data_IF_657286214581
#
_entry.id   IF_657286214581
#
_cell.length_a   1.000
_cell.length_b   1.000
_cell.length_c   1.000
_cell.angle_alpha   90.00
_cell.angle_beta   90.00
_cell.angle_gamma   90.00
#
_symmetry.space_group_name_H-M   'P 1'
#
loop_
_entity.id
_entity.type
_entity.pdbx_description
1 polymer ?
#
# COMPACT_ATOMS: atom_id res chain seq x y z
N UNK A 1 2.39 -18.38 19.86
CA UNK A 1 2.45 -17.17 19.58
C UNK A 1 3.39 -18.30 18.05
N UNK A 2 3.30 -17.93 16.72
CA UNK A 2 4.16 -18.40 15.68
C UNK A 2 5.00 -18.14 15.75
N UNK A 3 6.43 -18.44 15.44
CA UNK A 3 7.80 -18.37 15.83
C UNK A 3 7.88 -17.60 14.64
N UNK A 4 8.57 -16.11 14.03
CA UNK A 4 8.64 -15.39 13.51
C UNK A 4 9.43 -15.89 12.22
N UNK A 5 9.11 -16.44 11.01
CA UNK A 5 9.98 -17.59 10.19
C UNK A 5 11.14 -16.66 9.63
N UNK A 6 12.12 -17.16 9.52
CA UNK A 6 12.98 -16.56 8.67
C UNK A 6 13.38 -16.32 7.60
N UNK A 7 12.48 -17.10 6.73
CA UNK A 7 11.93 -16.98 5.41
C UNK A 7 11.10 -15.90 4.61
N UNK A 8 10.15 -15.37 6.03
CA UNK A 8 8.98 -14.37 5.56
C UNK A 8 9.94 -13.47 5.86
N UNK A 9 10.68 -13.19 6.65
CA UNK A 9 11.51 -12.03 6.70
C UNK A 9 12.47 -11.62 5.67
N UNK A 10 12.96 -12.52 5.42
CA UNK A 10 14.17 -12.40 4.15
C UNK A 10 13.26 -12.10 2.92
N UNK A 11 11.77 -12.49 2.61
CA UNK A 11 11.39 -12.67 1.31
C UNK A 11 10.61 -10.87 2.09
N UNK A 12 9.78 -10.22 2.66
CA UNK A 12 9.64 -8.79 3.05
C UNK A 12 10.43 -7.94 2.84
N UNK A 13 11.59 -8.26 3.34
CA UNK A 13 12.91 -7.46 3.12
C UNK A 13 13.41 -7.15 2.00
N UNK A 14 13.76 -8.52 1.00
CA UNK A 14 13.63 -8.09 -0.49
C UNK A 14 12.30 -7.11 -1.27
N UNK A 15 11.20 -7.41 -0.63
CA UNK A 15 9.79 -6.92 -1.42
C UNK A 15 10.43 -5.39 -0.60
N UNK A 16 10.80 -4.83 0.63
CA UNK A 16 10.99 -3.49 0.88
C UNK A 16 11.88 -3.12 0.13
N UNK A 17 13.26 -3.27 -0.20
CA UNK A 17 14.24 -3.06 -1.45
C UNK A 17 13.70 -2.73 -2.54
N UNK A 18 12.82 -3.95 -3.01
CA UNK A 18 11.95 -3.86 -3.89
C UNK A 18 11.17 -2.18 -4.67
N UNK A 19 10.52 -2.11 -3.62
CA UNK A 19 10.11 -0.71 -3.25
C UNK A 19 10.33 0.81 -2.90
N UNK A 20 11.68 0.46 -2.67
CA UNK A 20 12.25 1.62 -2.47
C UNK A 20 13.20 1.81 -3.42
N UNK A 21 13.59 0.55 -4.73
CA UNK A 21 14.34 1.78 -5.55
C UNK A 21 12.68 1.95 -6.90
N UNK A 22 11.97 1.55 -6.42
CA UNK A 22 10.85 1.86 -7.33
C UNK A 22 10.28 3.25 -6.92
N UNK A 23 10.24 3.75 -5.78
CA UNK A 23 9.90 4.74 -5.02
C UNK A 23 11.25 5.91 -5.42
N UNK A 24 13.13 5.50 -5.55
CA UNK A 24 13.61 6.23 -5.99
C UNK A 24 13.42 6.41 -7.46
N UNK A 25 13.02 5.86 -8.18
CA UNK A 25 12.92 6.20 -9.87
C UNK A 25 11.70 6.91 -9.85
N UNK A 26 10.73 7.05 -9.15
CA UNK A 26 9.69 7.96 -9.13
C UNK A 26 10.05 9.13 -8.40
N UNK A 27 10.84 9.29 -7.64
CA UNK A 27 11.36 10.74 -7.35
C UNK A 27 12.65 11.26 -8.15
N UNK A 28 13.08 10.66 -8.88
CA UNK A 28 13.98 11.42 -10.19
C UNK A 28 13.10 11.43 -11.14
N UNK A 29 12.02 11.06 -11.42
CA UNK A 29 11.13 11.74 -12.21
C UNK A 29 10.20 12.94 -12.06
N UNK A 30 10.23 13.00 -10.55
CA UNK A 30 9.00 14.13 -10.00
C UNK A 30 10.30 15.39 -10.00
N UNK A 31 11.49 14.95 -9.41
CA UNK A 31 12.83 16.17 -10.04
C UNK A 31 12.37 16.81 -11.45
N UNK A 32 12.48 15.74 -11.74
CA UNK A 32 12.70 16.58 -13.56
C UNK A 32 10.96 17.49 -13.67
N UNK A 33 9.73 16.43 -13.67
CA UNK A 33 8.89 17.14 -14.59
C UNK A 33 7.85 18.27 -13.34
N UNK A 34 8.11 18.36 -12.09
CA UNK A 34 7.55 18.74 -10.70
C UNK A 34 5.78 19.31 -11.29
N UNK A 35 5.57 18.26 -11.90
CA UNK A 35 3.80 18.36 -11.69
C UNK A 35 3.35 17.32 -10.43
N UNK A 36 1.88 17.99 -10.22
CA UNK A 36 1.05 17.72 -8.78
C UNK A 36 0.87 16.17 -8.78
N UNK A 37 0.40 15.93 -10.03
CA UNK A 37 0.05 14.41 -9.69
C UNK A 37 1.03 13.48 -9.74
N UNK A 38 2.21 14.09 -10.27
CA UNK A 38 3.92 12.75 -10.11
C UNK A 38 3.94 13.30 -8.36
N UNK A 39 3.32 14.19 -7.98
CA UNK A 39 3.63 14.60 -6.37
C UNK A 39 3.02 13.36 -5.66
N UNK A 40 1.76 13.70 -5.44
CA UNK A 40 0.39 12.26 -5.03
C UNK A 40 1.26 11.04 -5.46
N UNK A 41 1.30 10.41 -6.31
CA UNK A 41 2.06 9.21 -6.85
C UNK A 41 3.37 8.84 -5.75
N UNK A 42 4.09 9.90 -6.21
CA UNK A 42 5.62 9.98 -5.34
C UNK A 42 5.14 9.86 -3.78
N UNK A 43 4.63 10.65 -3.06
CA UNK A 43 4.06 10.50 -1.60
C UNK A 43 3.14 9.19 -1.25
N UNK A 44 2.02 8.76 -2.22
CA UNK A 44 1.56 6.86 -2.23
C UNK A 44 2.73 6.11 -2.25
N UNK A 45 3.67 6.16 -2.84
CA UNK A 45 5.19 5.38 -2.82
C UNK A 45 5.89 5.50 -2.03
N UNK A 46 6.56 6.62 -1.48
CA UNK A 46 7.14 6.95 -0.10
C UNK A 46 6.38 6.51 0.83
N UNK A 47 5.12 6.65 1.19
CA UNK A 47 4.11 6.12 2.81
C UNK A 47 4.40 4.15 2.44
N UNK A 48 3.81 3.87 1.62
CA UNK A 48 3.78 2.37 0.80
C UNK A 48 5.70 1.55 1.12
N UNK A 49 6.80 2.30 1.04
CA UNK A 49 7.65 1.63 0.96
C UNK A 49 7.90 1.50 2.51
N UNK A 50 8.07 3.02 2.99
CA UNK A 50 7.89 3.22 4.55
C UNK A 50 7.34 2.29 4.93
N UNK A 51 6.01 1.75 4.74
CA UNK A 51 5.31 0.99 5.91
C UNK A 51 5.76 -0.82 5.64
N UNK A 52 6.17 -0.96 4.23
CA UNK A 52 7.00 -2.52 3.90
C UNK A 52 8.58 -2.14 4.85
N UNK A 53 8.98 -1.28 4.43
CA UNK A 53 10.53 -0.99 5.04
C UNK A 53 10.32 -1.53 7.42
N UNK A 54 9.07 -0.66 7.80
CA UNK A 54 9.12 -0.65 9.53
C UNK A 54 8.27 -1.94 9.27
N UNK A 55 7.73 -2.63 8.57
CA UNK A 55 7.27 -3.69 8.67
C UNK A 55 8.34 -5.12 8.83
N UNK A 56 8.79 -4.66 7.98
CA UNK A 56 10.57 -5.75 7.67
C UNK A 56 11.12 -5.42 8.87
N UNK A 57 11.58 -4.44 9.47
CA UNK A 57 12.28 -4.26 10.56
C UNK A 57 11.70 -4.41 11.75
N UNK A 58 10.56 -4.68 12.29
CA UNK A 58 9.98 -4.87 13.48
C UNK A 58 10.00 -6.93 13.11
N UNK A 59 9.73 -7.35 12.04
CA UNK A 59 10.03 -8.73 11.89
C UNK A 59 11.43 -9.19 12.26
N UNK A 60 12.92 -8.06 11.60
CA UNK A 60 13.75 -8.68 12.36
C UNK A 60 14.28 -8.57 13.70
N UNK A 61 13.64 -7.46 14.16
CA UNK A 61 13.31 -7.28 15.64
C UNK A 61 12.59 -8.54 16.59
N UNK A 62 11.11 -8.53 15.98
CA UNK A 62 11.18 -9.97 16.84
C UNK A 62 11.90 -11.18 16.36
N UNK A 63 12.76 -11.69 15.72
CA UNK A 63 13.33 -13.03 14.72
C UNK A 63 14.28 -13.04 15.69
N UNK A 64 15.31 -11.75 16.18
CA UNK A 64 16.59 -11.30 17.21
C UNK A 64 16.32 -11.26 18.30
N UNK A 65 15.14 -10.65 18.83
CA UNK A 65 15.36 -10.24 19.91
C UNK A 65 14.53 -11.26 20.86
N UNK A 66 13.49 -12.28 20.33
CA UNK A 66 12.25 -13.22 20.37
C UNK A 66 11.03 -12.15 20.97
N UNK A 67 10.35 -13.25 21.35
CA UNK A 67 9.04 -12.45 22.19
C UNK A 67 9.28 -12.18 23.41
N UNK A 68 10.14 -11.48 23.23
CA UNK A 68 10.09 -10.49 24.51
C UNK A 68 8.16 -10.17 25.13
N UNK A 69 8.29 -9.36 26.31
CA UNK A 69 7.42 -9.12 26.68
C UNK A 69 6.35 -7.67 26.13
N UNK A 70 7.39 -6.98 25.32
CA UNK A 70 7.21 -6.12 24.18
C UNK A 70 6.80 -6.72 22.61
N UNK A 71 6.07 -6.66 21.90
CA UNK A 71 5.96 -6.95 20.86
C UNK A 71 6.61 -6.57 20.10
N UNK A 72 7.49 -6.14 19.46
CA UNK A 72 7.91 -5.25 18.21
C UNK A 72 7.20 -4.95 17.14
N UNK A 73 7.46 -6.58 16.74
CA UNK A 73 6.21 -6.83 15.49
C UNK A 73 5.41 -6.11 15.37
N UNK A 74 4.58 -6.19 16.57
CA UNK A 74 3.54 -5.40 16.44
C UNK A 74 3.40 -3.91 16.89
N UNK A 75 4.36 -3.36 17.02
CA UNK A 75 4.47 -1.93 17.30
C UNK A 75 4.58 -1.55 15.59
N UNK A 76 5.24 -1.99 14.97
CA UNK A 76 6.21 -1.96 13.39
C UNK A 76 4.74 -2.36 12.43
N UNK A 77 4.02 -3.10 12.96
CA UNK A 77 2.42 -3.28 12.13
C UNK A 77 1.41 -2.00 12.64
N UNK A 78 1.71 -1.59 13.42
CA UNK A 78 0.75 -0.07 13.94
C UNK A 78 1.29 0.76 12.80
N UNK A 79 2.41 1.08 12.99
CA UNK A 79 3.04 2.01 12.37
C UNK A 79 3.05 1.96 10.80
N UNK A 80 3.21 0.55 9.89
CA UNK A 80 3.12 0.47 8.85
C UNK A 80 1.36 0.52 8.05
N UNK A 81 0.40 0.27 8.96
CA UNK A 81 -0.96 0.73 8.71
C UNK A 81 -1.23 2.24 8.85
N UNK A 82 -0.57 3.01 9.87
CA UNK A 82 -0.48 4.28 9.60
C UNK A 82 -0.20 5.37 8.39
N UNK A 83 1.24 4.76 7.81
CA UNK A 83 1.72 4.76 6.42
C UNK A 83 0.82 4.46 5.35
N UNK A 84 -0.06 3.15 5.78
CA UNK A 84 -0.73 2.94 4.51
C UNK A 84 -2.27 3.56 4.49
N UNK A 85 -2.72 4.02 5.58
CA UNK A 85 -4.05 4.90 5.94
C UNK A 85 -3.34 6.24 5.32
N UNK A 86 -2.23 6.67 5.05
CA UNK A 86 -1.21 8.44 4.50
C UNK A 86 -1.61 7.61 3.46
N UNK A 87 -1.07 6.98 2.39
CA UNK A 87 -0.78 6.30 1.44
C UNK A 87 -2.17 6.79 0.95
N UNK A 88 -3.17 6.11 1.37
CA UNK A 88 -4.80 6.06 0.60
C UNK A 88 -5.36 7.49 0.33
N UNK A 89 -4.97 8.50 1.63
CA UNK A 89 -4.82 9.79 1.28
C UNK A 89 -4.64 10.68 -0.08
N UNK A 90 -3.11 10.50 -0.20
CA UNK A 90 -2.34 10.57 -1.94
C UNK A 90 -2.83 10.00 -2.20
N UNK A 91 -3.60 8.68 -2.69
CA UNK A 91 -4.39 7.80 -4.18
C UNK A 91 -5.73 8.55 -4.18
N UNK A 92 -6.34 9.00 -3.53
CA UNK A 92 -7.56 9.65 -3.71
C UNK A 92 -7.41 10.95 -4.38
N UNK A 93 -6.23 11.88 -3.56
CA UNK A 93 -5.79 13.53 -4.09
C UNK A 93 -5.18 12.84 -5.05
N UNK A 94 -4.64 11.79 -5.95
CA UNK A 94 -3.94 11.29 -7.42
C UNK A 94 -5.60 11.62 -8.16
N UNK A 95 -6.28 10.67 -7.91
CA UNK A 95 -7.43 10.41 -8.58
C UNK A 95 -8.79 11.74 -8.93
N UNK A 96 -8.40 12.34 -7.93
CA UNK A 96 -9.16 13.80 -7.85
C UNK A 96 -8.36 14.44 -8.70
N UNK A 97 -7.27 14.54 -9.05
CA UNK A 97 -6.51 15.40 -10.09
C UNK A 97 -6.09 14.40 -11.37
N UNK A 98 -5.92 13.45 -11.43
CA UNK A 98 -5.93 12.84 -12.63
C UNK A 98 -7.12 12.88 -13.73
N UNK A 99 -8.51 12.53 -13.02
CA UNK A 99 -9.85 12.03 -13.17
C UNK A 99 -10.91 12.70 -13.36
N UNK A 100 -10.70 13.43 -11.73
CA UNK A 100 -12.30 14.10 -11.45
C UNK A 100 -12.37 15.31 -11.84
N UNK A 101 -13.40 15.75 -12.95
CA UNK A 101 -13.67 16.83 -13.67
C UNK A 101 -14.01 17.81 -11.91
N UNK A 102 -13.19 18.40 -11.61
CA UNK A 102 -13.93 19.71 -10.54
C UNK A 102 -14.65 19.46 -9.32
N UNK A 103 -15.49 18.89 -9.39
CA UNK A 103 -16.98 19.01 -8.77
C UNK A 103 -17.54 18.07 -7.66
N UNK A 104 -16.70 16.61 -7.35
CA UNK A 104 -16.88 15.92 -7.01
C UNK A 104 -16.21 15.57 -5.81
N UNK A 105 -15.95 16.31 -4.14
CA UNK A 105 -15.59 16.65 -3.38
C UNK A 105 -15.14 15.01 -1.99
N UNK A 106 -15.16 14.26 -2.95
CA UNK A 106 -14.84 12.77 -2.11
C UNK A 106 -13.74 12.99 -1.52
N UNK A 107 -12.74 13.19 -2.19
CA UNK A 107 -11.56 13.64 -1.36
C UNK A 107 -11.31 13.69 0.26
N UNK A 108 -12.43 15.20 0.66
CA UNK A 108 -12.53 15.17 2.03
C UNK A 108 -13.28 14.19 2.89
N UNK A 109 -13.85 13.49 2.47
CA UNK A 109 -14.51 12.08 2.68
C UNK A 109 -13.42 11.07 3.24
N UNK A 110 -12.92 11.13 2.09
CA UNK A 110 -11.93 9.63 2.30
C UNK A 110 -10.73 9.95 2.89
N UNK A 111 -10.26 11.79 3.37
CA UNK A 111 -9.19 12.20 4.15
C UNK A 111 -9.39 12.05 5.81
N UNK A 112 -11.08 12.51 5.82
CA UNK A 112 -11.71 12.20 7.60
C UNK A 112 -11.37 10.69 7.73
N UNK A 113 -12.40 9.96 6.88
CA UNK A 113 -11.93 8.25 7.02
C UNK A 113 -10.51 8.04 7.59
N UNK A 114 -9.46 7.97 6.45
CA UNK A 114 -8.27 7.44 6.69
C UNK A 114 -7.88 8.38 8.11
N UNK A 115 -8.20 9.41 8.54
CA UNK A 115 -7.90 10.42 9.56
C UNK A 115 -8.19 9.76 11.18
N UNK A 116 -9.50 8.95 11.04
CA UNK A 116 -10.60 8.72 12.11
C UNK A 116 -9.07 7.15 12.29
N UNK A 117 -8.96 6.27 11.23
CA UNK A 117 -8.11 5.06 10.78
C UNK A 117 -6.76 5.52 11.46
N UNK A 118 -6.18 6.90 11.28
CA UNK A 118 -4.68 7.37 12.22
C UNK A 118 -4.86 7.17 13.40
N UNK A 119 -5.96 7.89 13.53
CA UNK A 119 -6.50 8.11 15.31
C UNK A 119 -6.56 7.11 15.98
N UNK A 120 -7.21 5.69 15.45
CA UNK A 120 -7.45 4.61 16.14
C UNK A 120 -5.46 4.24 16.13
N UNK A 121 -4.79 3.95 15.16
CA UNK A 121 -3.65 2.86 15.26
C UNK A 121 -2.81 4.00 16.09
N UNK A 122 -2.62 5.31 16.17
CA UNK A 122 -2.06 6.33 17.13
C UNK A 122 -2.48 5.95 18.44
N UNK A 123 -3.63 5.89 19.15
CA UNK A 123 -4.10 5.27 20.07
C UNK A 123 -3.47 4.05 20.49
N UNK A 124 -3.49 3.26 19.47
CA UNK A 124 -3.22 1.99 19.85
C UNK A 124 -1.60 1.70 19.79
N UNK A 125 -0.72 2.57 19.59
CA UNK A 125 0.30 2.66 19.31
C UNK A 125 0.63 3.36 21.15
N UNK A 126 0.38 4.17 21.31
CA UNK A 126 0.36 5.10 22.42
C UNK A 126 -0.35 4.12 23.91
N UNK A 127 -0.82 3.34 23.98
CA UNK A 127 -1.24 2.10 24.85
C UNK A 127 -0.36 1.14 24.82
N UNK A 128 0.32 1.05 23.58
CA UNK A 128 1.91 0.10 23.55
C UNK A 128 2.76 0.38 24.49
N UNK A 129 2.90 1.70 24.82
CA UNK A 129 3.74 2.57 25.59
C UNK A 129 3.07 2.47 27.30
N UNK A 130 1.90 2.78 27.45
CA UNK A 130 1.36 2.03 28.62
C UNK A 130 1.37 1.20 29.41
N UNK A 131 2.02 0.05 28.95
CA UNK A 131 2.37 -1.16 29.97
C UNK A 131 0.81 -2.13 30.30
N UNK A 132 0.22 -1.45 30.19
CA UNK A 132 -1.37 -2.21 30.15
C UNK A 132 -1.49 -3.61 29.28
N UNK A 133 -1.45 -4.76 29.65
CA UNK A 133 -1.36 -5.76 28.74
C UNK A 133 -2.67 -6.58 28.28
N UNK A 134 -3.72 -6.24 28.58
CA UNK A 134 -5.09 -6.39 28.36
C UNK A 134 -5.98 -6.07 27.10
N UNK A 135 -6.50 -6.48 26.16
CA UNK A 135 -7.62 -5.51 25.02
C UNK A 135 -6.72 -5.63 24.09
N UNK A 136 -5.60 -6.00 23.15
CA UNK A 136 -4.82 -5.40 22.23
C UNK A 136 -5.21 -6.10 21.30
N UNK A 137 -5.46 -7.50 21.05
CA UNK A 137 -5.56 -8.14 19.94
C UNK A 137 -6.89 -7.89 19.26
N UNK A 138 -8.24 -7.93 20.14
CA UNK A 138 -9.62 -7.43 19.59
C UNK A 138 -9.39 -6.09 18.75
N UNK A 139 -8.59 -4.74 19.50
CA UNK A 139 -8.44 -3.37 19.06
C UNK A 139 -8.01 -3.61 17.96
N UNK A 140 -6.95 -4.41 17.30
CA UNK A 140 -6.01 -4.93 16.13
C UNK A 140 -7.12 -5.01 15.32
N UNK A 141 -7.39 -6.18 15.57
CA UNK A 141 -8.20 -6.52 13.97
C UNK A 141 -9.56 -5.82 13.72
N UNK A 142 -10.10 -4.75 14.41
CA UNK A 142 -11.13 -3.72 13.52
C UNK A 142 -10.05 -2.84 13.50
N UNK A 143 -8.99 -2.45 13.71
CA UNK A 143 -8.38 -1.22 12.67
C UNK A 143 -7.87 -2.22 11.38
N UNK A 144 -7.39 -3.52 11.77
CA UNK A 144 -6.91 -3.65 9.99
C UNK A 144 -8.13 -4.08 8.95
N UNK A 145 -9.34 -4.80 9.78
CA UNK A 145 -10.73 -5.14 9.00
C UNK A 145 -10.65 -3.18 7.93
N UNK A 146 -11.06 -2.10 8.96
CA UNK A 146 -11.26 -0.99 8.42
C UNK A 146 -10.58 -0.38 7.78
N UNK A 147 -9.12 -0.33 8.16
CA UNK A 147 -8.24 0.05 6.66
C UNK A 147 -8.35 -0.85 5.27
N UNK A 148 -8.35 -1.98 5.89
CA UNK A 148 -8.32 -3.01 4.55
C UNK A 148 -9.58 -2.21 3.20
N UNK A 149 -11.13 -1.87 4.22
CA UNK A 149 -12.13 -2.21 3.52
C UNK A 149 -11.31 -0.53 2.87
N UNK A 150 -11.54 0.63 3.61
CA UNK A 150 -11.23 1.45 3.08
C UNK A 150 -10.14 1.55 2.29
N UNK A 151 -9.10 1.10 2.06
CA UNK A 151 -8.26 0.93 1.05
C UNK A 151 -8.60 0.12 -0.01
N UNK A 152 -9.33 -0.76 0.54
CA UNK A 152 -10.51 -1.52 -0.70
C UNK A 152 -11.63 -0.66 -1.77
N UNK A 153 -12.09 0.24 -1.17
CA UNK A 153 -12.91 1.56 -1.46
C UNK A 153 -11.85 2.20 -2.60
N UNK A 154 -10.80 2.63 -1.58
CA UNK A 154 -10.05 3.66 -2.23
C UNK A 154 -9.39 3.51 -3.57
N UNK A 155 -8.94 1.72 -3.59
CA UNK A 155 -8.34 1.58 -5.09
C UNK A 155 -9.36 1.14 -5.99
N UNK A 156 -10.34 0.57 -5.76
CA UNK A 156 -11.72 0.18 -6.59
C UNK A 156 -12.40 1.53 -7.34
N UNK A 157 -11.83 2.94 -6.56
CA UNK A 157 -12.24 3.95 -7.05
C UNK A 157 -10.81 4.12 -8.13
N UNK A 158 -9.57 4.23 -7.98
CA UNK A 158 -8.77 4.17 -8.67
C UNK A 158 -9.02 3.30 -9.55
N UNK A 159 -9.18 2.35 -9.43
CA UNK A 159 -9.34 1.08 -11.09
C UNK A 159 -10.81 1.59 -12.05
N UNK A 160 -11.73 2.22 -11.22
CA UNK A 160 -13.37 2.73 -11.84
C UNK A 160 -12.58 3.55 -13.28
N UNK A 161 -12.26 4.92 -12.10
CA UNK A 161 -11.92 6.22 -13.24
C UNK A 161 -10.65 5.71 -14.20
N UNK A 162 -9.72 4.73 -13.80
CA UNK A 162 -8.65 4.27 -14.62
C UNK A 162 -9.07 4.13 -16.00
N UNK A 163 -10.02 2.93 -15.88
CA UNK A 163 -10.73 1.83 -16.76
C UNK A 163 -11.36 2.89 -17.76
N UNK A 164 -11.87 4.15 -17.04
CA UNK A 164 -12.99 4.56 -17.74
C UNK A 164 -12.54 6.01 -18.88
N UNK A 165 -11.26 6.49 -17.90
CA UNK A 165 -10.19 7.16 -18.97
C UNK A 165 -9.72 6.09 -19.80
N UNK A 166 -9.12 5.28 -19.60
CA UNK A 166 -8.76 4.40 -20.66
C UNK A 166 -9.45 3.84 -22.00
N UNK A 167 -10.96 3.80 -21.71
CA UNK A 167 -11.70 4.23 -22.75
C UNK A 167 -12.16 4.76 -23.53
N UNK A 168 -12.03 6.18 -23.32
CA UNK A 168 -12.44 7.37 -23.83
C UNK A 168 -11.14 8.08 -24.45
N UNK A 169 -9.91 7.42 -24.54
CA UNK A 169 -8.37 7.68 -25.18
C UNK A 169 -8.66 6.93 -26.11
N UNK A 170 -8.34 7.63 -27.42
CA UNK A 170 -7.99 7.34 -28.99
C UNK A 170 -6.79 6.79 -28.91
N UNK A 171 -5.81 7.50 -28.70
CA UNK A 171 -4.94 7.17 -28.57
C UNK A 171 -3.95 5.87 -27.91
N UNK A 172 -3.48 5.07 -28.43
CA UNK A 172 -2.93 3.52 -27.72
C UNK A 172 -2.00 3.76 -26.70
N UNK A 173 -1.35 5.07 -26.65
CA UNK A 173 -0.53 5.48 -26.08
C UNK A 173 -0.80 5.43 -24.16
N UNK A 174 -1.32 7.05 -23.99
CA UNK A 174 -2.45 7.00 -22.87
C UNK A 174 -3.33 5.80 -22.29
N UNK A 175 -3.87 5.40 -23.26
CA UNK A 175 -4.77 4.09 -22.61
C UNK A 175 -4.19 3.22 -22.41
N UNK A 176 -3.11 2.75 -22.79
CA UNK A 176 -2.03 1.60 -21.98
C UNK A 176 -1.50 1.91 -20.77
N UNK A 177 -1.16 3.28 -20.15
CA UNK A 177 -1.13 3.88 -19.05
C UNK A 177 -2.00 3.61 -18.43
N UNK A 178 -2.99 4.19 -18.70
CA UNK A 178 -4.48 4.16 -17.63
C UNK A 178 -4.53 2.83 -17.31
N UNK A 179 -5.06 1.59 -18.62
CA UNK A 179 -4.64 0.28 -18.20
C UNK A 179 -3.89 -0.53 -17.41
N UNK A 180 -2.51 0.08 -17.42
CA UNK A 180 -1.47 -0.65 -16.41
C UNK A 180 -1.95 0.05 -14.98
N UNK A 181 -2.66 1.56 -14.58
CA UNK A 181 -2.87 2.08 -13.32
C UNK A 181 -3.89 1.30 -12.83
N UNK A 182 -5.09 1.20 -13.83
CA UNK A 182 -6.32 0.02 -13.24
C UNK A 182 -5.46 -1.02 -12.68
N UNK A 183 -4.60 -1.85 -13.58
CA UNK A 183 -3.89 -3.22 -12.95
C UNK A 183 -3.03 -3.09 -11.81
N UNK A 184 -2.58 -1.68 -11.45
CA UNK A 184 -2.06 -1.42 -10.28
C UNK A 184 -2.99 -1.10 -9.36
N UNK A 185 -4.25 -0.58 -9.37
CA UNK A 185 -5.24 -0.80 -8.59
C UNK A 185 -6.01 -2.21 -8.05
N UNK A 186 -5.73 -3.08 -9.07
CA UNK A 186 -6.26 -4.10 -8.71
C UNK A 186 -5.54 -5.26 -7.65
N UNK A 187 -3.92 -4.65 -8.12
CA UNK A 187 -2.79 -5.52 -7.86
C UNK A 187 -2.96 -5.17 -6.42
N UNK A 188 -3.20 -3.90 -5.78
CA UNK A 188 -3.18 -3.37 -4.80
C UNK A 188 -4.15 -4.13 -3.67
N UNK A 189 -5.48 -3.83 -3.83
CA UNK A 189 -6.80 -4.42 -3.96
C UNK A 189 -6.17 -5.89 -3.60
N UNK A 190 -6.06 -6.55 -4.39
CA UNK A 190 -5.48 -8.11 -4.22
C UNK A 190 -4.34 -8.11 -2.80
N UNK A 191 -3.54 -7.35 -2.32
CA UNK A 191 -2.83 -7.89 -1.75
C UNK A 191 -3.69 -7.31 -0.15
N UNK A 192 -4.40 -6.48 -0.05
CA UNK A 192 -5.40 -5.87 1.12
C UNK A 192 -6.33 -7.50 1.58
N UNK A 193 -6.95 -7.82 0.76
CA UNK A 193 -7.86 -9.24 0.36
C UNK A 193 -6.58 -10.52 0.92
N UNK A 194 -5.41 -10.36 0.56
CA UNK A 194 -4.60 -11.68 1.07
C UNK A 194 -4.32 -11.30 2.47
N UNK A 195 -4.07 -9.95 3.00
CA UNK A 195 -3.84 -9.75 4.26
C UNK A 195 -5.14 -9.91 5.20
N UNK A 196 -6.41 -9.73 4.57
CA UNK A 196 -7.44 -9.99 5.70
C UNK A 196 -7.45 -11.66 5.70
N UNK A 197 -7.22 -12.09 4.38
CA UNK A 197 -7.50 -14.14 4.52
C UNK A 197 -6.38 -14.66 5.52
N UNK A 198 -4.42 -13.95 5.57
CA UNK A 198 -4.04 -13.75 6.46
C UNK A 198 -4.13 -14.09 7.81
N UNK A 199 -4.97 -12.69 8.80
CA UNK A 199 -4.97 -12.33 9.43
C UNK A 199 -6.33 -13.48 9.91
N UNK A 200 -7.09 -13.63 9.10
CA UNK A 200 -8.36 -15.05 9.67
C UNK A 200 -7.59 -15.90 9.83
N UNK A 201 -6.77 -16.35 8.65
CA UNK A 201 -6.14 -17.85 9.08
C UNK A 201 -4.89 -17.54 10.39
N UNK A 202 -4.55 -16.56 10.40
CA UNK A 202 -3.65 -16.39 11.94
C UNK A 202 -4.46 -16.71 13.11
N UNK A 203 -5.67 -15.89 13.31
CA UNK A 203 -6.67 -16.28 14.29
C UNK A 203 -6.81 -17.60 14.51
N UNK A 204 -7.45 -18.68 13.46
CA UNK A 204 -6.90 -20.24 13.50
C UNK A 204 -5.67 -20.71 14.11
N UNK A 205 -4.64 -20.18 14.47
CA UNK A 205 -3.85 -20.47 15.49
C UNK A 205 -2.58 -20.87 14.08
N UNK A 206 -2.99 -20.83 12.73
CA UNK A 206 -1.72 -21.04 12.06
C UNK A 206 -0.83 -20.00 12.23
N UNK A 207 0.53 -20.23 11.77
CA UNK A 207 1.23 -19.15 11.28
C UNK A 207 1.39 -18.38 9.86
N UNK A 208 2.40 -18.14 9.32
CA UNK A 208 2.19 -17.17 8.28
C UNK A 208 1.91 -18.34 6.98
N UNK A 209 0.96 -17.78 7.09
CA UNK A 209 -0.31 -18.11 5.96
C UNK A 209 0.60 -18.01 4.27
N UNK A 210 0.16 -18.97 3.12
CA UNK A 210 0.79 -18.65 1.81
C UNK A 210 0.40 -17.29 1.60
N UNK A 211 -0.89 -16.53 2.46
CA UNK A 211 -1.51 -15.52 1.56
C UNK A 211 -0.83 -14.19 1.62
N UNK A 212 -0.11 -14.52 3.35
CA UNK A 212 1.23 -13.54 3.38
C UNK A 212 1.95 -13.33 2.34
N UNK A 213 2.43 -14.23 1.41
CA UNK A 213 3.70 -14.22 0.31
C UNK A 213 3.13 -13.53 -0.86
N UNK A 214 1.85 -14.01 -0.89
CA UNK A 214 0.95 -13.69 -1.73
C UNK A 214 0.55 -12.17 -1.81
N UNK A 215 0.74 -11.35 -0.92
CA UNK A 215 -0.38 -10.47 -0.47
C UNK A 215 1.19 -9.37 -0.67
N UNK A 216 1.71 -9.64 -0.24
CA UNK A 216 3.63 -9.02 -0.71
C UNK A 216 3.98 -9.00 -2.37
N UNK A 217 3.59 -10.04 -2.92
CA UNK A 217 4.03 -10.41 -4.44
C UNK A 217 3.26 -9.23 -4.93
N UNK A 218 1.68 -9.31 -4.68
CA UNK A 218 0.98 -8.55 -5.05
C UNK A 218 1.28 -6.93 -5.06
N UNK A 219 2.00 -6.51 -3.72
CA UNK A 219 2.33 -5.51 -3.48
C UNK A 219 3.66 -5.14 -4.62
N UNK A 220 4.71 -5.76 -4.79
CA UNK A 220 5.66 -5.59 -5.93
C UNK A 220 4.93 -4.99 -7.02
N UNK A 221 4.25 -6.28 -7.33
CA UNK A 221 3.68 -6.11 -8.98
C UNK A 221 3.26 -5.12 -9.10
N UNK A 222 1.88 -4.36 -7.92
CA UNK A 222 1.05 -3.59 -8.07
C UNK A 222 2.18 -2.08 -8.33
N UNK A 223 3.57 -2.11 -7.41
CA UNK A 223 4.19 -0.84 -7.41
C UNK A 223 4.84 -0.70 -8.68
N UNK A 224 5.14 -1.94 -9.59
CA UNK A 224 6.35 -2.21 -10.87
C UNK A 224 4.91 -1.56 -11.55
N UNK A 225 3.54 -2.08 -11.82
CA UNK A 225 2.55 -0.99 -12.82
C UNK A 225 2.54 0.00 -12.83
N UNK A 226 1.95 0.55 -11.53
CA UNK A 226 2.49 1.83 -10.87
C UNK A 226 3.21 2.75 -11.90
N UNK A 227 3.99 2.45 -11.22
CA UNK A 227 5.81 2.77 -12.42
C UNK A 227 4.88 2.84 -13.74
N UNK A 228 5.27 1.65 -14.00
CA UNK A 228 5.26 2.10 -15.64
C UNK A 228 3.97 2.12 -16.46
N UNK A 229 2.72 2.27 -15.54
CA UNK A 229 1.25 3.10 -16.03
C UNK A 229 1.28 4.57 -16.15
N UNK A 230 2.19 5.14 -14.66
CA UNK A 230 2.09 6.58 -15.25
C UNK A 230 3.50 7.46 -15.51
N UNK A 231 4.47 6.82 -14.87
CA UNK A 231 5.97 7.32 -15.52
C UNK A 231 6.09 6.89 -17.25
N UNK A 232 5.87 5.48 -17.88
CA UNK A 232 5.81 5.44 -18.98
C UNK A 232 7.32 5.62 -19.50
N UNK A 233 8.35 4.81 -18.71
CA UNK A 233 9.81 4.67 -19.29
C UNK A 233 9.68 4.71 -20.72
N UNK A 234 10.92 5.42 -21.32
CA UNK A 234 11.02 5.50 -22.92
C UNK A 234 11.01 3.91 -23.70
N UNK A 235 11.65 3.08 -22.83
CA UNK A 235 11.86 1.71 -24.00
C UNK A 235 9.96 1.15 -23.62
N UNK A 236 9.31 1.70 -22.88
CA UNK A 236 8.07 0.73 -23.00
C UNK A 236 7.18 1.81 -23.93
N UNK A 237 7.16 2.85 -24.15
CA UNK A 237 6.54 3.96 -25.06
C UNK A 237 6.99 3.03 -26.33
N UNK A 238 8.39 3.24 -26.32
CA UNK A 238 8.91 2.51 -27.51
C UNK A 238 8.24 1.28 -28.10
N UNK A 239 7.89 0.28 -27.47
CA UNK A 239 7.23 -1.22 -27.56
C UNK A 239 5.87 -0.70 -28.35
N UNK A 240 5.27 0.42 -27.58
CA UNK A 240 3.73 0.63 -27.66
C UNK A 240 3.46 0.98 -28.90
N UNK A 241 4.43 2.14 -29.34
CA UNK A 241 3.68 2.87 -30.53
C UNK A 241 4.81 2.09 -31.95
N UNK A 242 5.37 0.84 -31.29
CA UNK A 242 5.52 0.01 -32.65
C UNK A 242 4.84 -0.93 -32.75
N UNK A 243 4.02 -1.37 -32.17
CA UNK A 243 2.65 -1.98 -32.37
C UNK A 243 1.58 -1.32 -32.79
N UNK A 244 1.40 0.15 -33.25
CA UNK A 244 0.70 0.62 -33.73
C UNK A 244 0.58 0.90 -35.44
#
# INVERSE_FOLDING_TARGET
>A
MAEVVLSAVIFETFISVMLIIVFILILLKYIQRRKKPVLYLLLTFASFSLASLTSAIGRWLGYFLGNETIGFTDLSNMTAFLLLALSNCFVVAFVETVFANKGVDFAITFLVINGIVIGMSMEAIIYWFSDTQFGLLAKKFYIIVLLAIISLVTYIILVVYAFKEAKMNTEKLPKTGFNLIAAYGISVSLLFVCFALDSVMASLGKGYSPFYYMGWSFAMVGVFLGYLGYIMPGWLKNIIQKSS
#
